data_IF_669867435416
#
_entry.id   IF_669867435416
#
_cell.length_a   1.000
_cell.length_b   1.000
_cell.length_c   1.000
_cell.angle_alpha   90.00
_cell.angle_beta   90.00
_cell.angle_gamma   90.00
#
_symmetry.space_group_name_H-M   'P 1'
#
loop_
_entity.id
_entity.type
_entity.pdbx_description
1 polymer ?
#
# COMPACT_ATOMS: atom_id res chain seq x y z
N UNK A 1 -8.72 12.12 -10.18
CA UNK A 1 -8.16 10.73 -9.52
C UNK A 1 -9.11 9.39 -9.86
N UNK A 2 -8.80 7.90 -9.24
CA UNK A 2 -9.45 7.18 -9.39
C UNK A 2 -9.29 6.28 -8.39
N UNK A 3 -10.37 5.29 -8.20
CA UNK A 3 -10.22 4.25 -7.40
C UNK A 3 -9.33 2.99 -7.51
N UNK A 4 -8.44 2.53 -6.48
CA UNK A 4 -7.29 1.50 -6.97
C UNK A 4 -7.51 0.39 -5.91
N UNK A 5 -6.71 -0.30 -5.29
CA UNK A 5 -6.57 -1.34 -4.24
C UNK A 5 -5.82 -2.57 -4.22
N UNK A 6 -5.28 -2.45 -3.07
CA UNK A 6 -4.22 -3.41 -2.67
C UNK A 6 -4.72 -4.91 -2.81
N UNK A 7 -4.30 -5.93 -3.17
CA UNK A 7 -4.73 -7.65 -2.79
C UNK A 7 -3.79 -8.22 -1.82
N UNK A 8 -3.29 -7.62 -1.15
CA UNK A 8 -2.56 -8.57 0.26
C UNK A 8 -3.27 -8.71 1.46
N UNK A 9 -4.62 -7.85 1.47
CA UNK A 9 -4.80 -7.66 3.09
C UNK A 9 -5.67 -9.04 3.19
N UNK A 10 -6.05 -9.19 1.85
CA UNK A 10 -7.05 -10.92 2.54
C UNK A 10 -6.44 -11.60 1.34
N UNK A 11 -6.13 -12.94 1.35
CA UNK A 11 -5.55 -13.90 0.57
C UNK A 11 -6.81 -15.00 -0.06
N UNK A 12 -6.48 -14.74 -1.48
CA UNK A 12 -7.46 -15.10 -2.85
C UNK A 12 -7.14 -14.97 -4.14
N UNK A 13 -7.44 -15.74 -4.85
CA UNK A 13 -7.19 -15.52 -6.09
C UNK A 13 -7.35 -14.68 -7.07
N UNK A 14 -6.04 -13.96 -7.78
CA UNK A 14 -6.39 -12.87 -8.38
C UNK A 14 -7.14 -12.75 -9.05
N UNK A 15 -8.02 -13.28 -9.67
CA UNK A 15 -8.75 -13.38 -10.81
C UNK A 15 -10.54 -13.33 -9.66
N UNK A 16 -10.63 -13.48 -8.74
CA UNK A 16 -11.78 -12.95 -7.52
C UNK A 16 -11.43 -11.35 -7.17
N UNK A 17 -10.39 -11.56 -6.63
CA UNK A 17 -10.07 -10.35 -6.70
C UNK A 17 -10.83 -8.93 -7.83
N UNK A 18 -10.13 -9.43 -8.64
CA UNK A 18 -10.07 -8.76 -9.98
C UNK A 18 -11.61 -8.12 -10.20
N UNK A 19 -12.37 -9.31 -10.62
CA UNK A 19 -13.49 -9.27 -10.85
C UNK A 19 -14.74 -8.77 -9.66
N UNK A 20 -13.94 -8.97 -8.30
CA UNK A 20 -14.82 -7.76 -7.51
C UNK A 20 -14.49 -5.93 -7.61
N UNK A 21 -13.47 -5.84 -7.91
CA UNK A 21 -13.41 -4.76 -8.09
C UNK A 21 -13.50 -4.04 -9.25
N UNK A 22 -13.40 -5.01 -10.28
CA UNK A 22 -14.41 -4.23 -11.68
C UNK A 22 -16.12 -3.92 -11.32
N UNK A 23 -16.64 -5.27 -10.97
CA UNK A 23 -18.17 -5.12 -10.60
C UNK A 23 -18.60 -3.93 -9.46
N UNK A 24 -17.38 -3.61 -8.63
CA UNK A 24 -17.55 -2.41 -7.70
C UNK A 24 -16.87 -0.99 -8.24
N UNK A 25 -16.64 -0.82 -9.66
CA UNK A 25 -16.22 0.64 -9.90
C UNK A 25 -14.69 0.92 -9.95
N UNK A 26 -13.97 -0.17 -9.47
CA UNK A 26 -12.32 0.34 -9.47
C UNK A 26 -12.25 0.49 -10.60
N UNK A 27 -11.00 0.64 -11.09
CA UNK A 27 -10.15 1.05 -12.61
C UNK A 27 -8.81 0.38 -12.32
N UNK A 28 -8.21 0.09 -11.22
CA UNK A 28 -6.91 -0.44 -11.53
C UNK A 28 -7.05 -1.15 -10.09
N UNK A 29 -5.14 -1.88 -10.08
CA UNK A 29 -5.23 -3.12 -8.75
C UNK A 29 -3.55 -1.98 -8.61
N UNK A 30 -3.60 -2.53 -6.96
CA UNK A 30 -2.10 -2.15 -7.21
C UNK A 30 -1.61 -4.24 -6.31
N UNK A 31 -1.09 -4.41 -7.30
CA UNK A 31 -0.54 -5.47 -6.71
C UNK A 31 0.67 -6.03 -5.59
N UNK A 32 0.22 -7.16 -4.80
CA UNK A 32 1.31 -7.23 -3.87
C UNK A 32 2.51 -7.66 -4.09
N UNK A 33 3.80 -7.61 -3.31
CA UNK A 33 5.00 -7.34 -3.77
C UNK A 33 5.49 -8.69 -4.06
N UNK A 34 4.86 -9.75 -4.56
CA UNK A 34 4.97 -11.21 -4.55
C UNK A 34 5.28 -11.68 -5.83
N UNK A 35 6.38 -11.38 -6.61
CA UNK A 35 7.17 -11.33 -7.73
C UNK A 35 6.51 -12.84 -8.56
N UNK A 36 7.28 -13.49 -7.22
CA UNK A 36 7.13 -15.24 -7.64
C UNK A 36 5.23 -16.07 -7.37
N UNK A 37 4.63 -15.32 -7.27
CA UNK A 37 3.27 -15.76 -7.08
C UNK A 37 2.36 -15.16 -8.35
N UNK A 38 2.95 -14.59 -9.33
CA UNK A 38 1.95 -13.93 -10.53
C UNK A 38 2.87 -14.04 -11.81
N UNK A 39 2.02 -15.20 -12.75
CA UNK A 39 2.66 -15.21 -13.56
C UNK A 39 1.98 -13.60 -14.80
N UNK A 40 2.81 -12.73 -15.27
CA UNK A 40 2.63 -11.26 -15.29
C UNK A 40 1.73 -11.41 -17.05
N UNK A 41 1.62 -12.67 -18.05
CA UNK A 41 0.69 -12.51 -19.03
C UNK A 41 -0.82 -12.70 -18.48
N UNK A 42 -0.74 -14.19 -17.33
CA UNK A 42 -2.01 -14.19 -17.27
C UNK A 42 -3.12 -13.41 -15.97
N UNK A 43 -2.14 -12.13 -15.51
CA UNK A 43 -2.98 -11.60 -15.12
C UNK A 43 -2.98 -10.21 -15.25
N UNK A 44 -2.00 -9.41 -16.71
CA UNK A 44 -2.49 -8.92 -17.78
C UNK A 44 -3.87 -9.47 -18.79
N UNK A 45 -3.94 -10.73 -19.20
CA UNK A 45 -5.03 -10.65 -19.71
C UNK A 45 -6.60 -10.79 -18.82
N UNK A 46 -6.08 -11.08 -17.52
CA UNK A 46 -7.11 -10.77 -16.23
C UNK A 46 -7.88 -9.48 -16.47
N UNK A 47 -6.79 -8.79 -16.19
CA UNK A 47 -6.93 -7.20 -16.07
C UNK A 47 -7.50 -6.51 -17.34
N UNK A 48 -6.85 -6.87 -18.25
CA UNK A 48 -7.50 -6.08 -19.99
C UNK A 48 -9.42 -7.11 -19.74
N UNK A 49 -9.40 -8.23 -19.79
CA UNK A 49 -10.58 -8.76 -19.54
C UNK A 49 -11.87 -7.91 -18.66
N UNK A 50 -11.35 -7.81 -17.57
CA UNK A 50 -12.36 -6.87 -16.60
C UNK A 50 -11.96 -5.60 -16.67
N UNK A 51 -11.62 -4.47 -17.85
CA UNK A 51 -11.17 -3.31 -18.01
C UNK A 51 -10.74 -2.76 -16.95
N UNK A 52 -9.86 -3.05 -16.51
CA UNK A 52 -8.61 -2.75 -15.06
C UNK A 52 -7.30 -2.61 -16.05
N UNK A 53 -6.51 -1.89 -14.75
CA UNK A 53 -5.34 -1.44 -15.16
C UNK A 53 -4.25 -1.99 -13.90
N UNK A 54 -3.15 -2.23 -13.85
CA UNK A 54 -2.29 -2.50 -13.03
C UNK A 54 -1.59 -0.64 -13.06
N UNK A 55 -2.17 -0.84 -11.51
CA UNK A 55 -1.59 0.95 -11.03
C UNK A 55 -0.19 0.67 -10.59
N UNK A 56 0.18 -0.43 -9.93
CA UNK A 56 1.61 -0.66 -9.11
C UNK A 56 1.48 -2.08 -8.80
N UNK A 57 2.57 -1.72 -7.45
CA UNK A 57 3.27 -2.93 -6.44
C UNK A 57 3.27 -2.01 -5.01
N UNK A 58 2.83 -3.21 -4.22
CA UNK A 58 3.54 -2.43 -2.86
C UNK A 58 4.29 -3.41 -2.25
N UNK A 59 5.82 -2.91 -1.96
CA UNK A 59 6.45 -3.80 -1.31
C UNK A 59 5.81 -4.63 0.19
N UNK A 60 5.89 -5.97 0.58
CA UNK A 60 5.56 -6.71 1.69
C UNK A 60 6.99 -7.04 2.24
N UNK A 61 7.32 -6.14 3.21
CA UNK A 61 8.85 -6.21 4.00
C UNK A 61 8.43 -7.24 4.90
N UNK A 62 8.85 -8.27 4.73
CA UNK A 62 8.60 -9.44 6.09
C UNK A 62 9.94 -9.68 6.50
N UNK A 63 10.12 -10.34 7.71
CA UNK A 63 11.31 -10.89 8.85
C UNK A 63 12.11 -10.67 7.49
N UNK A 64 12.75 -11.09 6.43
CA UNK A 64 14.14 -11.27 5.71
C UNK A 64 13.95 -9.96 4.72
N UNK A 65 13.45 -9.24 4.77
CA UNK A 65 13.59 -7.90 3.64
C UNK A 65 13.41 -7.03 4.70
N UNK A 66 14.47 -6.22 4.66
CA UNK A 66 14.85 -4.80 5.51
C UNK A 66 16.30 -4.31 4.48
N UNK A 67 15.59 -2.90 4.12
CA UNK A 67 17.07 -2.12 3.39
C UNK A 67 17.94 -1.61 4.20
N UNK A 68 17.50 -1.48 5.29
CA UNK A 68 18.33 -0.84 6.43
C UNK A 68 18.79 -1.30 7.67
N UNK A 69 18.91 -2.48 7.23
CA UNK A 69 19.70 -3.81 8.32
C UNK A 69 21.02 -3.90 8.40
N UNK A 70 21.38 -3.93 9.63
CA UNK A 70 23.01 -3.93 9.84
C UNK A 70 23.31 -5.27 8.97
N UNK A 71 22.89 -6.07 8.49
CA UNK A 71 23.02 -7.10 8.03
C UNK A 71 23.36 -6.77 6.51
N UNK A 72 24.46 -6.82 5.54
CA UNK A 72 24.46 -6.56 4.43
C UNK A 72 23.69 -7.28 3.57
N UNK A 73 23.78 -8.48 3.64
CA UNK A 73 23.54 -9.68 2.31
C UNK A 73 21.89 -9.73 2.55
N UNK A 74 21.45 -8.82 3.82
CA UNK A 74 20.26 -9.09 4.26
C UNK A 74 19.35 -7.47 3.47
N UNK A 75 20.01 -6.64 3.61
CA UNK A 75 20.03 -4.99 2.70
C UNK A 75 20.25 -5.70 1.11
N UNK A 76 20.98 -6.15 0.76
CA UNK A 76 21.24 -6.28 -1.04
C UNK A 76 20.48 -7.21 -1.55
N UNK A 77 19.75 -8.03 -0.84
CA UNK A 77 18.37 -9.45 -1.17
C UNK A 77 17.25 -8.56 -0.89
N UNK A 78 16.75 -7.76 0.05
CA UNK A 78 15.70 -6.59 0.05
C UNK A 78 15.73 -5.68 -1.33
N UNK A 79 17.11 -5.18 -1.15
CA UNK A 79 16.81 -4.16 -2.60
C UNK A 79 16.92 -4.96 -4.02
N UNK A 80 17.33 -6.52 -4.02
CA UNK A 80 16.90 -7.18 -5.14
C UNK A 80 15.27 -7.50 -5.46
N UNK A 81 15.04 -7.80 -4.59
CA UNK A 81 13.60 -7.85 -4.48
C UNK A 81 12.68 -6.88 -4.62
N UNK A 82 13.47 -5.87 -4.52
CA UNK A 82 12.04 -4.50 -4.17
C UNK A 82 12.51 -4.00 -6.19
N UNK A 83 13.98 -4.64 -6.82
CA UNK A 83 14.08 -4.41 -8.02
C UNK A 83 12.75 -5.57 -8.65
N UNK A 84 13.02 -6.67 -8.21
CA UNK A 84 12.15 -8.01 -9.00
C UNK A 84 10.52 -7.37 -8.84
N UNK A 85 10.04 -6.73 -7.79
CA UNK A 85 8.21 -5.72 -7.42
C UNK A 85 8.37 -4.95 -9.04
N UNK A 86 9.59 -4.01 -9.06
CA UNK A 86 9.77 -2.76 -10.43
C UNK A 86 9.39 -3.85 -11.22
N UNK A 87 9.98 -4.90 -11.82
CA UNK A 87 10.25 -5.91 -13.03
C UNK A 87 8.15 -6.07 -13.30
N UNK A 88 7.96 -6.85 -11.95
CA UNK A 88 6.55 -7.13 -12.11
C UNK A 88 5.74 -6.06 -12.53
N UNK A 89 5.91 -4.79 -11.75
CA UNK A 89 4.90 -3.70 -12.02
C UNK A 89 5.37 -3.21 -13.83
N UNK A 90 6.30 -3.28 -14.19
CA UNK A 90 6.97 -2.97 -15.78
C UNK A 90 6.44 -3.95 -16.73
N UNK A 91 6.08 -5.39 -16.03
CA UNK A 91 5.47 -6.36 -16.86
C UNK A 91 4.07 -6.28 -17.35
N UNK A 92 3.76 -5.81 -15.97
CA UNK A 92 2.20 -5.01 -16.19
C UNK A 92 1.49 -4.72 -16.74
N UNK A 93 2.67 -3.45 -17.75
CA UNK A 93 2.02 -1.89 -17.47
C UNK A 93 1.79 -1.15 -16.74
N UNK A 94 2.06 -1.54 -15.62
CA UNK A 94 1.38 -0.79 -14.59
C UNK A 94 2.93 0.68 -14.33
N UNK A 95 2.56 1.74 -13.40
CA UNK A 95 2.91 3.09 -13.31
C UNK A 95 4.29 3.46 -12.01
N UNK A 96 3.62 2.94 -10.41
CA UNK A 96 4.27 2.92 -9.75
C UNK A 96 4.91 2.36 -8.90
N UNK A 97 5.56 1.89 -8.07
CA UNK A 97 6.00 1.10 -7.13
C UNK A 97 5.76 1.51 -5.68
N UNK A 98 4.56 1.26 -4.19
CA UNK A 98 5.13 1.71 -2.92
C UNK A 98 6.08 1.17 -2.68
N UNK A 99 7.03 1.88 -1.89
CA UNK A 99 7.79 1.55 -1.02
C UNK A 99 8.33 1.58 -0.20
N UNK A 100 7.84 0.47 1.60
CA UNK A 100 8.11 0.41 2.22
C UNK A 100 9.76 -0.05 2.64
N UNK A 101 10.32 0.50 3.20
CA UNK A 101 12.32 0.50 3.16
C UNK A 101 12.54 -0.40 4.21
N UNK A 102 11.62 -0.66 4.74
CA UNK A 102 11.98 -1.43 6.25
C UNK A 102 10.85 -3.19 7.18
N UNK A 103 11.57 -3.63 7.61
CA UNK A 103 10.32 -4.54 8.23
C UNK A 103 9.38 -4.18 8.56
N UNK A 104 8.08 -4.52 8.53
CA UNK A 104 6.57 -4.04 8.87
C UNK A 104 6.94 -4.30 10.34
N UNK A 105 6.38 -3.43 11.64
CA UNK A 105 6.09 -4.07 12.88
C UNK A 105 8.01 -3.99 13.97
N UNK A 106 9.00 -4.19 12.95
CA UNK A 106 10.11 -3.65 13.86
C UNK A 106 10.30 -1.92 14.07
N UNK A 107 10.28 -2.45 15.49
CA UNK A 107 10.34 -1.04 15.93
C UNK A 107 12.04 -0.52 16.79
N UNK A 108 12.58 -1.96 16.89
CA UNK A 108 13.89 -1.82 17.19
C UNK A 108 14.83 -1.84 16.41
N UNK A 109 15.88 -0.59 16.39
CA UNK A 109 17.01 -0.50 15.65
C UNK A 109 17.95 -1.74 15.39
N UNK A 110 18.70 -1.66 14.29
CA UNK A 110 19.77 -2.49 14.15
C UNK A 110 21.27 -1.74 14.63
N UNK A 111 21.06 -0.38 14.58
CA UNK A 111 22.40 -0.02 14.52
C UNK A 111 22.27 1.68 14.99
N UNK A 112 22.93 2.17 14.49
CA UNK A 112 22.81 4.22 14.63
C UNK A 112 21.77 4.55 13.78
N UNK A 113 21.11 5.46 14.27
CA UNK A 113 20.02 6.47 13.15
C UNK A 113 21.36 7.32 11.92
N UNK A 114 22.87 7.18 11.78
CA UNK A 114 23.01 8.00 10.83
C UNK A 114 23.81 6.43 10.00
N UNK A 115 24.15 5.52 10.45
CA UNK A 115 24.29 4.54 9.60
C UNK A 115 22.78 3.44 8.77
N UNK A 116 21.82 3.49 9.50
CA UNK A 116 20.74 3.02 8.92
C UNK A 116 20.13 3.88 7.83
N UNK A 117 20.38 5.61 8.21
CA UNK A 117 19.58 6.37 7.16
C UNK A 117 20.97 5.94 5.92
N UNK A 118 21.95 5.95 6.20
CA UNK A 118 23.36 6.36 5.44
C UNK A 118 22.81 4.56 3.88
N UNK A 119 22.84 3.63 4.74
CA UNK A 119 22.16 2.62 4.16
C UNK A 119 20.60 2.06 3.30
N UNK A 120 19.97 3.22 4.11
CA UNK A 120 18.50 3.34 3.19
C UNK A 120 18.87 4.08 1.92
N UNK A 121 19.80 5.09 2.44
CA UNK A 121 19.66 6.41 0.99
C UNK A 121 20.90 5.33 0.00
N UNK A 122 21.87 4.73 0.47
CA UNK A 122 22.52 3.79 -0.78
C UNK A 122 21.82 2.24 -1.58
N UNK A 123 20.83 1.65 -0.65
CA UNK A 123 20.09 0.95 -1.03
C UNK A 123 18.82 1.83 -2.06
N UNK A 124 18.39 2.59 -1.66
CA UNK A 124 16.71 3.43 -2.54
C UNK A 124 17.77 3.98 -4.02
N UNK A 125 18.61 4.18 -3.48
CA UNK A 125 19.66 5.06 -5.07
C UNK A 125 19.77 4.13 -5.80
N UNK A 126 19.81 2.58 -5.72
CA UNK A 126 20.23 1.50 -6.73
C UNK A 126 18.94 1.51 -7.40
N UNK A 127 17.75 1.41 -6.31
CA UNK A 127 16.44 1.37 -6.67
C UNK A 127 15.75 1.82 -7.36
N UNK A 128 16.31 3.24 -7.38
CA UNK A 128 16.29 4.34 -7.68
C UNK A 128 16.37 4.36 -9.34
N UNK A 129 17.22 4.16 -9.72
CA UNK A 129 18.32 3.58 -11.09
C UNK A 129 17.47 2.77 -11.70
N UNK A 130 17.13 1.43 -11.15
CA UNK A 130 16.68 0.61 -11.97
C UNK A 130 15.61 1.32 -12.33
N UNK A 131 14.35 1.38 -11.49
CA UNK A 131 13.06 2.30 -11.71
C UNK A 131 12.90 3.02 -12.39
N UNK A 132 13.71 4.34 -12.80
CA UNK A 132 13.82 4.97 -14.20
C UNK A 132 13.82 4.48 -15.51
N UNK A 133 14.58 3.39 -15.37
CA UNK A 133 15.56 2.65 -16.33
C UNK A 133 14.13 1.74 -16.96
N UNK A 134 12.69 0.93 -16.13
CA UNK A 134 11.53 1.08 -16.45
C UNK A 134 10.64 1.43 -16.34
N UNK A 135 10.69 2.96 -16.26
CA UNK A 135 9.79 4.10 -16.59
C UNK A 135 8.78 3.90 -15.17
N UNK A 136 9.06 2.83 -14.33
CA UNK A 136 7.90 3.03 -13.06
C UNK A 136 8.92 3.85 -11.83
N UNK A 137 7.57 4.76 -11.46
CA UNK A 137 7.71 5.63 -10.32
C UNK A 137 7.94 5.51 -8.94
N UNK A 138 8.91 5.53 -8.07
CA UNK A 138 8.95 4.66 -6.75
C UNK A 138 8.27 6.16 -6.00
N UNK A 139 7.54 5.55 -4.78
CA UNK A 139 7.19 6.54 -3.69
C UNK A 139 7.73 5.48 -2.59
N UNK A 140 8.22 6.26 -1.27
CA UNK A 140 8.23 6.00 -0.44
C UNK A 140 7.24 6.47 0.86
N UNK A 141 6.50 5.70 1.26
CA UNK A 141 5.56 5.25 2.64
C UNK A 141 5.90 5.45 3.84
N UNK A 142 5.84 6.47 4.61
CA UNK A 142 5.80 6.60 5.69
C UNK A 142 4.76 5.68 6.82
N UNK A 143 5.48 4.48 7.67
CA UNK A 143 4.14 4.07 8.21
C UNK A 143 4.10 4.76 9.75
N UNK A 144 3.17 4.33 10.46
CA UNK A 144 2.72 4.94 11.82
C UNK A 144 4.11 3.97 12.38
N UNK A 145 4.30 4.56 13.69
CA UNK A 145 5.18 4.15 15.00
C UNK A 145 5.22 2.96 16.03
N UNK A 146 4.14 2.10 15.19
CA UNK A 146 4.24 0.98 15.78
C UNK A 146 4.76 -0.05 14.20
N UNK A 147 4.92 0.29 13.34
CA UNK A 147 5.26 -0.44 12.07
C UNK A 147 6.98 -0.17 11.46
N UNK A 148 7.03 1.03 12.11
CA UNK A 148 8.40 1.63 11.19
C UNK A 148 9.07 2.46 12.48
N UNK A 149 10.44 2.41 12.82
CA UNK A 149 11.00 3.56 13.52
C UNK A 149 11.73 4.75 13.01
N UNK A 150 11.93 4.41 11.37
CA UNK A 150 13.17 4.97 10.84
C UNK A 150 12.29 6.20 9.78
N UNK A 151 11.33 6.15 9.06
CA UNK A 151 10.76 6.86 8.20
C UNK A 151 8.83 6.79 8.74
N UNK A 152 8.24 7.61 9.35
CA UNK A 152 6.99 7.41 10.25
C UNK A 152 6.50 8.79 9.50
N UNK A 153 7.51 9.73 9.06
CA UNK A 153 6.85 11.06 8.69
C UNK A 153 6.42 11.34 7.06
N UNK A 154 6.19 12.43 6.51
CA UNK A 154 5.95 13.13 5.00
C UNK A 154 7.72 13.44 4.64
N UNK A 155 7.92 14.34 5.73
CA UNK A 155 9.33 15.55 5.97
C UNK A 155 10.54 14.32 6.10
N UNK A 156 10.24 13.02 6.66
CA UNK A 156 11.30 12.25 6.27
C UNK A 156 11.37 11.53 5.30
N UNK A 157 10.67 10.92 4.49
CA UNK A 157 10.15 10.42 2.95
C UNK A 157 10.48 11.28 2.25
N UNK A 158 10.20 13.07 2.48
CA UNK A 158 10.94 13.87 1.26
C UNK A 158 12.29 14.25 1.56
N UNK A 159 13.03 13.80 2.99
CA UNK A 159 14.67 14.18 3.16
C UNK A 159 15.47 13.05 2.63
N UNK A 160 14.74 12.07 2.36
CA UNK A 160 15.41 10.43 1.75
C UNK A 160 15.00 11.33 -0.04
N UNK A 161 13.92 11.35 -0.56
CA UNK A 161 13.97 12.13 -1.82
C UNK A 161 14.81 13.03 -2.33
N UNK A 162 15.03 13.95 -1.30
CA UNK A 162 16.23 14.96 -1.86
C UNK A 162 17.43 14.68 -1.96
N UNK A 163 18.12 13.51 -1.34
CA UNK A 163 19.30 12.49 -1.27
C UNK A 163 19.24 11.68 -2.49
N UNK A 164 18.16 10.88 -2.90
CA UNK A 164 18.42 10.15 -3.84
C UNK A 164 17.89 10.96 -5.25
N UNK A 165 16.94 11.35 -5.42
CA UNK A 165 16.46 11.59 -7.22
C UNK A 165 15.54 12.38 -6.68
N UNK A 166 14.90 13.27 -7.97
CA UNK A 166 13.90 14.20 -8.13
C UNK A 166 12.42 13.35 -9.03
N UNK A 167 12.70 12.61 -8.89
CA UNK A 167 11.29 11.35 -9.51
C UNK A 167 11.03 10.65 -8.12
N UNK A 168 12.18 10.40 -7.31
CA UNK A 168 11.38 9.57 -6.19
C UNK A 168 10.42 10.36 -5.57
N UNK A 169 9.38 10.11 -4.83
CA UNK A 169 8.36 10.79 -4.14
C UNK A 169 7.91 9.64 -3.19
N UNK A 170 6.62 10.21 -2.14
CA UNK A 170 6.14 10.11 -1.32
C UNK A 170 4.75 9.65 -1.61
N UNK A 171 4.15 8.01 -0.92
CA UNK A 171 3.38 7.46 -0.64
C UNK A 171 2.67 8.01 0.75
N UNK A 172 1.13 8.56 0.89
CA UNK A 172 0.49 8.76 1.92
C UNK A 172 -0.53 7.95 1.93
N UNK A 173 -0.54 7.12 2.86
CA UNK A 173 -1.31 6.35 3.64
C UNK A 173 -2.24 7.08 4.85
N UNK A 174 -3.40 7.14 4.38
CA UNK A 174 -4.55 8.35 5.59
C UNK A 174 -4.12 7.36 6.66
N UNK A 175 -4.54 6.29 6.85
CA UNK A 175 -4.29 5.83 8.34
C UNK A 175 -2.88 6.28 9.01
N UNK A 176 -1.75 5.80 8.34
CA UNK A 176 -0.38 6.07 9.03
C UNK A 176 -0.19 7.50 9.27
N UNK A 177 -0.64 8.57 8.21
CA UNK A 177 -0.29 10.28 8.62
C UNK A 177 -1.23 10.91 9.52
N UNK A 178 -2.29 9.87 9.66
CA UNK A 178 -3.27 10.35 11.17
C UNK A 178 -2.64 10.49 12.21
N UNK A 179 -1.86 9.27 12.52
CA UNK A 179 -0.94 9.04 13.97
C UNK A 179 -0.19 10.14 13.56
N UNK A 180 0.46 9.88 12.79
CA UNK A 180 2.04 10.62 13.17
C UNK A 180 2.25 12.25 13.12
N UNK A 181 1.63 12.35 11.75
CA UNK A 181 1.51 14.00 11.33
C UNK A 181 0.35 14.82 12.31
N UNK A 182 0.59 16.24 12.83
CA UNK A 182 0.14 17.06 13.18
C UNK A 182 -1.06 17.52 12.67
N UNK A 183 -1.48 17.69 11.23
CA UNK A 183 -2.35 17.50 10.55
C UNK A 183 -1.95 16.70 9.41
N UNK A 184 -3.32 16.53 8.81
CA UNK A 184 -2.87 14.80 7.48
C UNK A 184 -3.20 15.52 6.21
N UNK A 185 -3.83 16.59 6.67
CA UNK A 185 -4.67 17.43 5.23
C UNK A 185 -2.86 18.63 4.46
N UNK A 186 -2.16 19.14 5.81
CA UNK A 186 -1.04 19.93 5.84
C UNK A 186 -0.04 18.70 5.55
N UNK A 187 0.35 17.07 5.47
CA UNK A 187 1.58 16.87 5.24
C UNK A 187 0.93 16.36 3.15
N UNK A 188 -0.66 16.29 3.35
CA UNK A 188 -0.45 16.52 1.84
C UNK A 188 -0.19 17.46 1.12
N UNK A 189 0.11 18.47 1.93
CA UNK A 189 0.38 20.14 0.99
C UNK A 189 1.54 20.29 1.15
N UNK A 190 2.38 19.66 2.30
CA UNK A 190 3.86 19.47 2.24
C UNK A 190 4.46 18.81 1.08
N UNK A 191 3.81 17.47 0.54
CA UNK A 191 4.13 16.74 -0.24
C UNK A 191 3.99 17.70 -1.78
N UNK A 192 2.89 17.54 -2.02
CA UNK A 192 2.83 18.63 -2.90
C UNK A 192 1.89 17.47 -4.31
N UNK A 193 1.89 17.67 -5.73
CA UNK A 193 1.46 17.10 -6.60
C UNK A 193 3.15 16.47 -6.92
N UNK A 194 4.25 17.39 -6.84
CA UNK A 194 5.11 17.04 -7.56
C UNK A 194 5.81 15.86 -7.07
N UNK A 195 5.51 15.51 -5.79
CA UNK A 195 6.17 14.54 -5.26
C UNK A 195 5.50 13.62 -4.40
N UNK A 196 3.70 13.48 -4.93
CA UNK A 196 2.38 12.57 -4.54
C UNK A 196 2.90 11.81 -5.38
N UNK A 197 3.00 10.48 -5.11
CA UNK A 197 2.46 9.23 -6.02
C UNK A 197 2.14 8.32 -6.14
N UNK A 198 1.09 8.21 -4.90
CA UNK A 198 -0.42 7.49 -4.53
C UNK A 198 -0.86 7.94 -2.99
N UNK A 199 -1.97 7.34 -3.10
CA UNK A 199 -2.67 8.10 -2.13
C UNK A 199 -3.45 6.57 -1.19
N UNK A 200 -2.98 5.74 -0.18
CA UNK A 200 -3.24 4.62 0.31
C UNK A 200 -4.97 5.42 0.93
N UNK A 201 -6.17 4.57 0.98
CA UNK A 201 -6.87 4.92 1.80
C UNK A 201 -7.65 4.04 2.43
N UNK A 202 -7.24 4.15 3.91
CA UNK A 202 -8.35 3.62 4.81
C UNK A 202 -9.03 4.78 5.85
N UNK A 203 -9.82 4.58 6.87
CA UNK A 203 -10.67 5.56 7.71
C UNK A 203 -9.78 5.78 8.92
N UNK A 204 -9.71 6.24 9.83
CA UNK A 204 -8.97 6.43 11.24
C UNK A 204 -8.55 5.43 11.35
N UNK A 205 -9.50 4.64 11.53
CA UNK A 205 -9.56 3.45 12.13
C UNK A 205 -9.56 2.08 11.50
N UNK A 206 -8.96 2.12 9.99
CA UNK A 206 -8.35 1.02 9.52
C UNK A 206 -9.43 0.38 9.02
N UNK A 207 -10.73 0.82 9.41
CA UNK A 207 -11.91 0.65 8.09
C UNK A 207 -12.27 0.49 6.65
N UNK A 208 -12.96 0.71 6.24
CA UNK A 208 -13.22 1.58 4.54
C UNK A 208 -13.81 2.67 5.10
N UNK A 209 -13.69 3.74 4.01
CA UNK A 209 -14.00 5.25 3.81
C UNK A 209 -15.58 5.33 4.34
N UNK A 210 -15.69 6.37 4.98
CA UNK A 210 -17.25 6.33 5.61
C UNK A 210 -17.24 5.57 6.61
N UNK A 211 -16.69 4.71 7.69
CA UNK A 211 -16.36 3.96 8.59
C UNK A 211 -15.78 4.23 10.43
N UNK A 212 -15.25 5.38 9.73
CA UNK A 212 -14.46 6.00 11.09
C UNK A 212 -14.95 7.71 11.15
N UNK A 213 -13.82 8.51 11.07
CA UNK A 213 -14.16 10.22 11.84
C UNK A 213 -13.48 11.06 11.06
N UNK A 214 -13.34 10.45 9.51
CA UNK A 214 -12.63 11.30 7.92
C UNK A 214 -13.90 12.25 7.71
N UNK A 215 -13.67 13.62 7.68
CA UNK A 215 -14.43 14.14 6.20
C UNK A 215 -13.70 13.56 4.79
N UNK A 216 -14.31 12.55 4.16
CA UNK A 216 -13.46 12.40 3.20
C UNK A 216 -13.98 13.20 1.81
N UNK A 217 -14.35 14.19 1.86
CA UNK A 217 -14.86 15.29 0.99
C UNK A 217 -14.29 16.41 1.26
N UNK A 218 -13.85 16.86 2.05
CA UNK A 218 -12.53 17.77 2.96
C UNK A 218 -11.07 17.08 2.40
N UNK A 219 -11.15 15.84 2.58
CA UNK A 219 -9.69 15.03 1.95
C UNK A 219 -9.34 14.94 0.75
N UNK A 220 -10.84 14.50 -0.09
CA UNK A 220 -10.55 14.83 -1.91
C UNK A 220 -10.11 16.13 -2.11
N UNK A 221 -11.03 16.77 -1.73
CA UNK A 221 -10.65 18.44 -2.21
C UNK A 221 -9.39 19.42 -1.68
N UNK A 222 -8.56 18.67 -0.91
CA UNK A 222 -7.47 18.86 -0.27
C UNK A 222 -6.42 18.53 -1.61
N UNK A 223 -6.40 16.83 -1.82
CA UNK A 223 -5.49 16.02 -2.97
C UNK A 223 -6.16 17.04 -4.18
N UNK A 224 -7.05 17.31 -4.82
CA UNK A 224 -7.57 18.35 -5.71
C UNK A 224 -6.97 19.80 -5.83
N UNK A 225 -6.60 20.52 -4.35
CA UNK A 225 -6.23 21.70 -4.35
C UNK A 225 -4.91 21.65 -4.45
N UNK A 226 -3.89 20.47 -3.83
CA UNK A 226 -2.70 20.36 -4.61
C UNK A 226 -2.40 19.96 -6.46
N UNK A 227 -3.36 19.58 -6.70
CA UNK A 227 -3.52 19.31 -8.00
C UNK A 227 -3.12 17.73 -8.60
N UNK A 228 -3.61 16.60 -7.50
CA UNK A 228 -3.19 14.75 -7.20
C UNK A 228 -4.30 14.77 -8.07
N UNK A 229 -3.62 13.74 -9.50
CA UNK A 229 -4.94 13.07 -10.51
C UNK A 229 -4.60 11.68 -10.33
N UNK A 230 -3.71 11.02 -9.24
CA UNK A 230 -3.20 9.94 -9.31
C UNK A 230 -4.91 8.61 -8.26
N UNK A 231 -4.19 7.39 -7.87
CA UNK A 231 -4.83 6.89 -7.69
C UNK A 231 -5.69 6.91 -6.17
N UNK A 232 -6.78 6.44 -5.82
CA UNK A 232 -6.88 6.51 -4.25
C UNK A 232 -6.84 5.10 -3.86
N UNK A 233 -5.88 4.14 -3.41
CA UNK A 233 -5.54 2.91 -3.19
C UNK A 233 -6.31 2.37 -1.77
N UNK A 234 -7.02 1.47 -1.79
CA UNK A 234 -8.45 0.63 -0.74
C UNK A 234 -7.03 0.15 -0.15
N UNK A 235 -6.53 0.16 1.24
CA UNK A 235 -5.95 -0.24 2.18
C UNK A 235 -6.43 -0.62 3.41
N UNK A 236 -7.84 -0.99 3.46
CA UNK A 236 -8.71 -1.27 4.98
C UNK A 236 -8.21 -2.39 5.80
N UNK A 237 -8.13 -2.74 6.98
CA UNK A 237 -8.16 -3.76 7.55
C UNK A 237 -8.53 -4.07 8.59
N UNK A 238 -9.87 -4.38 8.12
CA UNK A 238 -10.80 -3.98 9.17
C UNK A 238 -10.45 -4.89 10.65
N UNK A 239 -10.75 -4.34 11.74
CA UNK A 239 -10.46 -5.48 13.05
C UNK A 239 -11.06 -6.30 13.19
N UNK A 240 -11.06 -7.34 13.69
CA UNK A 240 -11.73 -8.79 13.98
C UNK A 240 -12.01 -8.72 15.63
N UNK A 241 -13.67 -8.20 15.90
CA UNK A 241 -13.80 -8.49 17.23
C UNK A 241 -13.79 -9.94 17.26
N UNK A 242 -13.08 -10.65 18.45
CA UNK A 242 -13.58 -11.51 18.59
C UNK A 242 -13.98 -12.00 19.80
N UNK A 243 -14.97 -10.97 20.56
CA UNK A 243 -15.99 -11.31 21.63
C UNK A 243 -17.57 -11.25 21.39
N UNK A 244 -18.38 -12.10 22.48
CA UNK A 244 -19.99 -12.10 22.11
C UNK A 244 -20.37 -10.67 21.49
N UNK A 245 -19.62 -9.48 21.27
CA UNK A 245 -20.41 -8.18 21.42
C UNK A 245 -20.04 -7.71 19.94
N UNK A 246 -19.79 -8.97 19.12
CA UNK A 246 -18.97 -8.89 17.35
C UNK A 246 -19.99 -8.27 17.19
N UNK A 247 -20.26 -7.11 16.42
CA UNK A 247 -20.82 -6.09 15.70
C UNK A 247 -21.58 -7.29 14.00
N UNK A 248 -20.11 -8.13 13.41
CA UNK A 248 -19.64 -8.15 12.15
C UNK A 248 -19.39 -9.83 13.00
N UNK A 249 -20.49 -11.34 13.72
CA UNK A 249 -20.39 -12.41 13.94
C UNK A 249 -19.79 -13.36 12.96
N UNK A 250 -20.07 -12.64 11.38
CA UNK A 250 -20.02 -13.85 10.23
C UNK A 250 -18.81 -13.30 9.16
N UNK A 251 -17.63 -12.47 9.60
CA UNK A 251 -16.96 -11.59 9.05
C UNK A 251 -15.77 -12.72 9.28
N UNK A 252 -15.82 -13.62 10.02
CA UNK A 252 -14.81 -14.21 10.03
C UNK A 252 -14.66 -15.87 9.11
N UNK A 253 -13.81 -16.04 8.38
CA UNK A 253 -13.79 -17.52 7.80
C UNK A 253 -13.75 -18.77 8.65
N UNK A 254 -14.10 -19.26 9.23
CA UNK A 254 -14.35 -20.28 10.17
C UNK A 254 -13.87 -22.20 9.36
N UNK A 255 -13.86 -22.03 8.11
CA UNK A 255 -13.49 -23.34 7.31
C UNK A 255 -12.49 -23.10 6.55
N UNK A 256 -10.80 -23.07 6.44
CA UNK A 256 -9.82 -22.90 6.62
C UNK A 256 -9.14 -24.24 5.30
N UNK A 257 -10.23 -25.33 5.26
CA UNK A 257 -9.89 -26.26 4.32
C UNK A 257 -9.27 -25.84 2.66
N UNK A 258 -9.80 -25.14 2.49
CA UNK A 258 -9.23 -24.45 1.28
C UNK A 258 -8.74 -23.07 0.86
N UNK A 259 -7.98 -22.80 2.07
CA UNK A 259 -7.40 -21.59 2.15
C UNK A 259 -6.30 -21.81 1.32
N UNK A 260 -5.24 -21.56 0.68
CA UNK A 260 -3.73 -21.24 0.69
C UNK A 260 -3.08 -20.13 0.50
N UNK A 261 -3.03 -20.47 1.85
CA UNK A 261 -2.62 -19.43 3.02
C UNK A 261 -1.25 -19.65 3.01
N UNK A 262 -0.31 -19.40 3.18
CA UNK A 262 1.48 -19.37 3.82
C UNK A 262 1.32 -19.04 4.95
N UNK A 263 2.17 -19.41 5.97
CA UNK A 263 2.24 -19.20 7.06
C UNK A 263 3.04 -18.17 7.54
N UNK A 264 3.86 -17.42 7.00
CA UNK A 264 4.75 -15.99 7.11
C UNK A 264 3.51 -14.79 6.56
N UNK A 265 2.42 -14.75 5.52
CA UNK A 265 1.64 -14.09 5.16
C UNK A 265 0.30 -14.44 6.37
N UNK A 266 -0.04 -15.36 6.80
CA UNK A 266 -1.42 -15.41 7.45
C UNK A 266 -0.77 -14.73 9.02
N UNK A 267 0.38 -14.85 9.35
CA UNK A 267 1.12 -14.27 10.37
C UNK A 267 1.28 -12.50 10.29
N UNK A 268 1.86 -12.42 8.75
CA UNK A 268 1.76 -11.24 8.24
C UNK A 268 -0.04 -10.06 8.83
N UNK A 269 -0.77 -10.77 7.70
CA UNK A 269 -2.62 -10.30 8.96
C UNK A 269 -2.65 -10.62 9.92
N UNK A 270 -2.37 -11.27 10.71
CA UNK A 270 -2.37 -11.43 12.05
C UNK A 270 -2.11 -10.19 13.07
N UNK A 271 -0.63 -10.34 12.45
CA UNK A 271 0.02 -9.19 12.62
C UNK A 271 -0.90 -7.48 12.77
N UNK A 272 -1.07 -7.29 11.60
CA UNK A 272 -1.92 -5.92 11.41
C UNK A 272 -3.06 -6.06 11.78
N UNK A 273 -3.71 -6.47 12.59
CA UNK A 273 -4.75 -6.90 13.59
C UNK A 273 -6.17 -7.84 12.56
N UNK A 274 -5.81 -8.36 11.74
CA UNK A 274 -6.98 -9.01 10.73
C UNK A 274 -7.16 -10.23 10.72
N UNK A 275 -7.77 -10.70 10.20
CA UNK A 275 -7.96 -12.32 10.06
C UNK A 275 -8.04 -12.46 8.30
N UNK A 276 -8.74 -13.99 8.28
CA UNK A 276 -9.32 -14.48 7.05
C UNK A 276 -10.78 -13.99 6.92
N UNK A 277 -11.20 -13.15 6.32
CA UNK A 277 -12.54 -12.53 6.00
C UNK A 277 -13.39 -13.48 5.34
N UNK A 278 -14.27 -13.40 5.51
CA UNK A 278 -15.73 -14.35 4.68
C UNK A 278 -15.80 -13.23 3.61
N UNK A 279 -16.51 -14.22 2.17
CA UNK A 279 -16.28 -13.22 0.98
C UNK A 279 -17.24 -12.13 1.23
N UNK A 280 -18.33 -12.84 1.78
CA UNK A 280 -19.55 -11.64 2.12
C UNK A 280 -19.33 -10.43 2.83
N UNK A 281 -18.47 -10.70 3.95
CA UNK A 281 -17.87 -8.97 4.59
C UNK A 281 -16.94 -8.39 4.21
N UNK A 282 -16.12 -9.04 3.24
CA UNK A 282 -15.05 -8.37 2.63
C UNK A 282 -15.48 -7.53 1.53
N UNK A 283 -16.16 -8.30 0.55
CA UNK A 283 -17.11 -7.56 -0.71
C UNK A 283 -17.95 -6.43 0.05
N UNK A 284 -18.58 -6.45 1.11
CA UNK A 284 -19.21 -5.58 1.94
C UNK A 284 -18.41 -4.55 2.45
N UNK A 285 -16.75 -4.66 3.23
CA UNK A 285 -16.02 -3.59 3.11
C UNK A 285 -15.70 -2.50 1.31
N UNK A 286 -15.29 -3.38 0.50
CA UNK A 286 -15.41 -2.78 -0.79
C UNK A 286 -16.72 -1.94 -0.82
N UNK A 287 -17.82 -2.27 -1.32
CA UNK A 287 -18.68 -1.80 -1.55
C UNK A 287 -19.23 -0.88 -0.26
N UNK A 288 -18.86 -0.80 0.49
CA UNK A 288 -18.88 0.37 1.25
C UNK A 288 -18.09 1.92 1.26
N UNK A 289 -16.34 1.04 0.78
CA UNK A 289 -15.37 1.93 0.29
C UNK A 289 -15.66 2.99 -0.96
N UNK A 290 -16.04 1.87 -1.65
CA UNK A 290 -16.35 2.29 -3.02
C UNK A 290 -17.94 3.80 -3.34
N UNK A 291 -18.76 3.49 -2.17
CA UNK A 291 -19.85 4.12 -2.13
C UNK A 291 -19.94 5.48 -1.12
N UNK A 292 -18.42 5.51 -0.65
CA UNK A 292 -18.38 6.83 -0.07
C UNK A 292 -17.05 8.00 -0.95
N UNK A 293 -16.45 6.70 -1.66
CA UNK A 293 -15.29 7.99 -2.37
C UNK A 293 -15.53 8.21 -3.93
N UNK A 294 -16.17 6.96 -4.44
CA UNK A 294 -16.76 7.42 -6.16
C UNK A 294 -17.86 8.20 -6.53
N UNK A 295 -18.54 8.98 -5.58
CA UNK A 295 -18.91 9.98 -5.71
C UNK A 295 -17.96 11.42 -6.01
N UNK A 296 -16.91 10.92 -4.97
CA UNK A 296 -16.17 12.06 -4.96
C UNK A 296 -14.52 12.05 -5.83
N UNK A 297 -14.57 11.47 -6.60
CA UNK A 297 -13.62 10.95 -7.66
C UNK A 297 -13.94 11.01 -9.28
N UNK A 298 -15.28 10.99 -9.67
CA UNK A 298 -16.22 10.63 -10.87
C UNK A 298 -16.96 12.03 -11.35
N UNK A 299 -16.80 12.73 -10.05
CA UNK A 299 -17.75 14.42 -10.37
C UNK A 299 -16.78 15.16 -11.10
N UNK A 300 -15.60 15.45 -11.54
CA UNK A 300 -14.93 16.16 -12.95
C UNK A 300 -15.42 15.76 -14.36
N UNK A 301 -16.69 15.99 -14.42
CA UNK A 301 -17.51 16.55 -15.79
C UNK A 301 -17.16 18.47 -15.84
#
# INVERSE_FOLDING_TARGET
>A
MHLSSHNWMRQEPIEVTIARLAKLGFKSIEISGEPEKYDPKHVKGLLDDAGMKCWGSVTLMVDKRNMQSADEAKRASSVQYVKDCIQLVSDLDGQILTLVPGTVGKVVPDSTPENEWQWLVEGTKEVYEFAEQKGVRVGIEPLNRFESYLITRAEQALALCAEVGPNLGVVLDAFHINIEESNLYDAIRLVGKDKLVDVHVADNNRMPAGYGDYDWAEFVGVLEEVGYTGALTAEFVAPVDRTPANKYPNALETNLENLDIDEEQLKFIVDHGSSILTEEYYTWLYEQHAKTLLPLVDNVF
#
